data_IF_061432948498
#
_entry.id   IF_061432948498
#
_cell.length_a   1.000
_cell.length_b   1.000
_cell.length_c   1.000
_cell.angle_alpha   90.00
_cell.angle_beta   90.00
_cell.angle_gamma   90.00
#
_symmetry.space_group_name_H-M   'P 1'
#
loop_
_entity.id
_entity.type
_entity.pdbx_description
1 polymer ?
#
# COMPACT_ATOMS: atom_id res chain seq x y z
N UNK A 1 17.70 -13.82 -47.98
CA UNK A 1 17.37 -14.59 -46.85
C UNK A 1 17.99 -14.15 -44.96
N UNK A 2 17.88 -13.48 -44.53
CA UNK A 2 18.33 -13.09 -43.53
C UNK A 2 17.12 -12.33 -42.51
N UNK A 3 16.29 -13.14 -42.26
CA UNK A 3 15.15 -12.63 -41.40
C UNK A 3 15.32 -11.57 -40.04
N UNK A 4 15.30 -10.37 -40.50
CA UNK A 4 15.80 -9.48 -39.53
C UNK A 4 14.17 -9.14 -37.85
N UNK A 5 14.91 -10.03 -36.83
CA UNK A 5 13.66 -9.91 -35.75
C UNK A 5 13.93 -7.80 -35.30
N UNK A 6 12.42 -8.08 -35.32
CA UNK A 6 12.04 -6.81 -34.97
C UNK A 6 11.15 -7.05 -33.79
N UNK A 7 12.10 -6.34 -32.26
CA UNK A 7 12.11 -6.11 -31.07
C UNK A 7 10.57 -5.78 -30.77
N UNK A 8 9.63 -6.05 -30.36
CA UNK A 8 8.21 -5.40 -30.09
C UNK A 8 8.48 -4.40 -28.76
N UNK A 9 8.74 -2.99 -29.33
CA UNK A 9 8.99 -1.61 -28.66
C UNK A 9 7.70 -1.39 -28.04
N UNK A 10 8.12 -1.11 -26.46
CA UNK A 10 7.01 -0.15 -25.63
C UNK A 10 5.21 -0.35 -26.42
N UNK A 11 4.87 -1.35 -25.37
CA UNK A 11 3.26 -1.83 -25.16
C UNK A 11 2.66 -0.58 -24.37
N UNK A 12 2.31 0.37 -25.84
CA UNK A 12 1.57 1.61 -25.35
C UNK A 12 0.02 1.00 -24.95
N UNK A 13 -0.36 1.35 -23.95
CA UNK A 13 -1.38 0.38 -23.32
C UNK A 13 -2.73 1.50 -24.04
N UNK A 14 -3.68 0.97 -24.72
CA UNK A 14 -4.55 1.46 -25.42
C UNK A 14 -5.42 2.36 -24.58
N UNK A 15 -5.68 3.70 -24.34
CA UNK A 15 -6.76 4.72 -23.88
C UNK A 15 -8.06 4.19 -24.21
N UNK A 16 -8.66 3.20 -23.11
CA UNK A 16 -10.56 2.72 -23.10
C UNK A 16 -10.43 1.68 -23.32
N UNK A 17 -10.09 0.79 -21.92
CA UNK A 17 -11.39 0.37 -21.12
C UNK A 17 -11.46 0.06 -20.09
N UNK A 18 -12.39 0.09 -19.28
CA UNK A 18 -12.97 0.31 -17.53
C UNK A 18 -13.08 -1.07 -17.19
N UNK A 19 -11.27 -1.81 -17.53
CA UNK A 19 -11.44 -3.42 -17.11
C UNK A 19 -11.50 -3.10 -15.59
N UNK A 20 -11.89 -4.53 -14.92
CA UNK A 20 -12.19 -4.03 -13.26
C UNK A 20 -10.32 -4.88 -13.00
N UNK A 21 -9.75 -3.91 -11.74
CA UNK A 21 -8.43 -4.41 -11.79
C UNK A 21 -7.77 -5.66 -10.99
N UNK A 22 -9.37 -6.14 -10.51
CA UNK A 22 -9.36 -7.06 -9.99
C UNK A 22 -9.14 -8.78 -10.96
N UNK A 23 -10.26 -8.92 -11.57
CA UNK A 23 -10.14 -9.58 -12.81
C UNK A 23 -10.98 -9.44 -14.40
N UNK A 24 -10.32 -8.31 -14.95
CA UNK A 24 -10.54 -7.84 -16.38
C UNK A 24 -11.90 -7.43 -16.75
N UNK A 25 -13.00 -8.38 -16.27
CA UNK A 25 -14.51 -8.18 -16.61
C UNK A 25 -14.99 -6.79 -16.33
N UNK A 26 -16.01 -6.37 -17.71
CA UNK A 26 -15.98 -4.84 -17.23
C UNK A 26 -16.85 -4.15 -15.85
N UNK A 27 -16.86 -3.08 -15.76
CA UNK A 27 -17.68 -2.84 -14.73
C UNK A 27 -19.32 -1.67 -15.10
N UNK A 28 -20.44 -1.83 -14.21
CA UNK A 28 -21.60 -1.44 -14.72
C UNK A 28 -21.05 0.47 -13.49
N UNK A 29 -21.44 1.39 -14.64
CA UNK A 29 -21.60 3.02 -13.81
C UNK A 29 -22.44 2.60 -12.63
N UNK A 30 -21.96 3.31 -10.93
CA UNK A 30 -22.85 3.43 -10.46
C UNK A 30 -22.72 5.16 -10.19
N UNK A 31 -23.99 5.72 -9.71
CA UNK A 31 -23.97 7.09 -9.80
C UNK A 31 -23.56 8.03 -8.65
N UNK A 32 -22.31 7.64 -7.88
CA UNK A 32 -21.15 8.32 -7.31
C UNK A 32 -20.24 8.72 -8.53
N UNK A 33 -19.81 9.88 -7.98
CA UNK A 33 -18.56 10.83 -8.84
C UNK A 33 -17.86 11.60 -7.24
N UNK A 34 -16.57 11.01 -7.52
CA UNK A 34 -15.75 11.67 -6.84
C UNK A 34 -14.73 12.68 -7.01
N UNK A 35 -14.52 13.67 -6.21
CA UNK A 35 -13.78 14.47 -7.11
C UNK A 35 -14.41 15.19 -8.07
N UNK A 36 -15.55 15.16 -8.46
CA UNK A 36 -16.11 15.70 -9.20
C UNK A 36 -15.49 14.97 -10.81
N UNK A 37 -14.71 14.09 -10.76
CA UNK A 37 -13.73 13.49 -12.15
C UNK A 37 -14.32 11.89 -12.00
N UNK A 38 -13.62 11.26 -11.12
CA UNK A 38 -13.40 10.06 -10.76
C UNK A 38 -14.91 9.16 -10.92
N UNK A 39 -15.58 8.32 -11.93
CA UNK A 39 -16.66 7.76 -11.64
C UNK A 39 -16.08 6.39 -10.97
N UNK A 40 -17.56 6.11 -10.14
CA UNK A 40 -17.61 4.60 -9.31
C UNK A 40 -17.93 4.03 -10.66
N UNK A 41 -17.38 2.48 -10.67
CA UNK A 41 -17.97 1.49 -11.21
C UNK A 41 -17.94 0.10 -10.34
N UNK A 42 -18.93 -0.55 -10.50
CA UNK A 42 -18.87 -2.06 -9.84
C UNK A 42 -18.90 -3.16 -10.63
N UNK A 43 -17.79 -4.42 -10.86
CA UNK A 43 -17.36 -4.72 -11.86
C UNK A 43 -18.78 -6.33 -11.68
N UNK A 44 -19.04 -6.64 -13.17
CA UNK A 44 -20.27 -7.47 -13.34
C UNK A 44 -19.59 -9.07 -13.12
N UNK A 45 -18.20 -8.96 -13.21
CA UNK A 45 -17.97 -10.13 -12.75
C UNK A 45 -17.78 -11.02 -11.25
N UNK A 46 -16.61 -9.84 -10.47
CA UNK A 46 -16.17 -9.87 -9.36
C UNK A 46 -16.79 -8.90 -8.21
N UNK A 47 -18.13 -8.09 -8.72
CA UNK A 47 -18.33 -7.28 -7.66
C UNK A 47 -17.30 -6.24 -7.41
N UNK A 48 -16.07 -6.40 -7.40
CA UNK A 48 -14.80 -4.97 -6.81
C UNK A 48 -15.49 -4.06 -7.27
N UNK A 49 -15.48 -2.58 -6.51
CA UNK A 49 -15.58 -1.24 -7.04
C UNK A 49 -14.38 -0.66 -7.20
N UNK A 50 -14.43 -0.13 -8.28
CA UNK A 50 -13.41 0.70 -8.66
C UNK A 50 -13.53 2.34 -9.23
N UNK A 51 -12.64 3.12 -8.89
CA UNK A 51 -12.97 4.78 -10.14
C UNK A 51 -12.27 4.70 -11.35
N UNK A 52 -13.07 4.97 -11.87
CA UNK A 52 -12.05 5.53 -13.80
C UNK A 52 -12.29 6.69 -13.57
N UNK A 53 -10.80 7.41 -13.65
CA UNK A 53 -10.64 8.47 -14.30
C UNK A 53 -11.12 8.70 -16.06
N UNK A 54 -12.46 9.68 -16.25
CA UNK A 54 -12.73 9.56 -17.68
C UNK A 54 -11.67 10.71 -18.59
N UNK A 55 -10.85 11.46 -17.88
CA UNK A 55 -9.56 11.91 -18.56
C UNK A 55 -8.45 11.12 -19.24
N UNK A 56 -7.77 10.59 -20.45
CA UNK A 56 -7.03 9.99 -20.41
C UNK A 56 -5.31 10.84 -20.78
N UNK A 57 -4.42 10.44 -19.63
CA UNK A 57 -3.39 10.84 -19.11
C UNK A 57 -3.70 11.46 -17.62
N UNK A 58 -4.53 10.57 -16.23
CA UNK A 58 -4.33 10.50 -15.37
C UNK A 58 -3.52 10.99 -14.30
N UNK A 59 -3.98 11.57 -13.36
CA UNK A 59 -3.05 12.02 -12.01
C UNK A 59 -1.66 11.09 -11.70
N UNK A 60 -0.68 11.95 -11.57
CA UNK A 60 0.39 10.87 -11.05
C UNK A 60 0.35 10.75 -9.51
N UNK A 61 0.31 9.22 -9.30
CA UNK A 61 0.03 8.77 -7.92
C UNK A 61 0.45 9.67 -6.65
N UNK A 62 1.54 10.50 -6.92
CA UNK A 62 1.72 11.38 -6.51
C UNK A 62 1.02 13.27 -5.58
N UNK A 63 0.07 13.10 -6.11
CA UNK A 63 -1.43 14.20 -5.42
C UNK A 63 -2.05 13.50 -4.71
N UNK A 64 -1.44 12.01 -4.17
CA UNK A 64 -2.74 11.73 -2.94
C UNK A 64 -2.48 11.95 -1.75
N UNK A 65 -1.62 12.64 -1.14
CA UNK A 65 -1.26 13.11 0.20
C UNK A 65 -0.59 14.60 0.09
N UNK A 66 -1.82 15.29 1.00
CA UNK A 66 -1.59 16.88 0.83
C UNK A 66 -0.68 16.65 2.73
N UNK A 67 0.13 17.48 3.07
CA UNK A 67 0.92 17.59 3.33
C UNK A 67 0.45 17.49 5.12
N UNK A 68 -0.81 18.08 5.42
CA UNK A 68 -1.80 17.92 6.58
C UNK A 68 -2.34 16.73 6.98
N UNK A 69 -2.47 16.14 5.79
CA UNK A 69 -2.64 14.46 6.59
C UNK A 69 -1.35 14.27 7.27
N UNK A 70 -0.49 14.28 7.28
CA UNK A 70 0.43 13.79 8.01
C UNK A 70 0.53 14.23 9.91
N UNK A 71 0.33 15.16 9.55
CA UNK A 71 -0.34 15.85 11.57
C UNK A 71 -1.30 15.33 11.70
N UNK A 72 -2.48 15.00 11.25
CA UNK A 72 -3.53 13.89 11.41
C UNK A 72 -3.17 12.12 11.97
N UNK A 73 -2.37 11.94 11.27
CA UNK A 73 -1.89 10.53 11.43
C UNK A 73 -0.77 10.89 13.02
N UNK A 74 -0.42 11.92 12.77
CA UNK A 74 0.41 12.02 14.32
C UNK A 74 0.01 12.41 15.08
N UNK A 75 -1.49 12.51 15.03
CA UNK A 75 -2.41 12.76 16.48
C UNK A 75 -2.74 11.64 17.29
N UNK A 76 -2.31 12.15 18.17
CA UNK A 76 -3.05 11.33 19.75
C UNK A 76 -4.20 10.32 19.49
N UNK A 77 -5.82 11.15 19.14
CA UNK A 77 -7.05 10.32 19.22
C UNK A 77 -6.54 9.66 17.59
N UNK A 78 -6.23 9.93 16.26
CA UNK A 78 -6.48 8.92 15.38
C UNK A 78 -5.13 7.91 15.56
N UNK A 79 -4.11 8.10 16.04
CA UNK A 79 -3.19 6.81 16.76
C UNK A 79 -4.03 6.14 17.62
N UNK A 80 -4.73 6.28 18.82
CA UNK A 80 -5.21 5.34 19.49
C UNK A 80 -6.31 4.84 18.87
N UNK A 81 -6.87 5.08 18.09
CA UNK A 81 -8.50 4.69 17.09
C UNK A 81 -7.50 3.33 16.19
N UNK A 82 -6.17 3.88 15.62
CA UNK A 82 -5.58 3.15 14.74
C UNK A 82 -5.29 1.57 15.60
N UNK A 83 -4.64 2.13 16.71
CA UNK A 83 -3.90 0.92 17.52
C UNK A 83 -5.10 -0.10 18.13
N UNK A 84 -6.32 0.64 18.19
CA UNK A 84 -7.17 -0.88 18.72
C UNK A 84 -7.65 -1.67 17.30
N UNK A 85 -7.73 -1.18 16.13
CA UNK A 85 -7.80 -1.99 14.85
C UNK A 85 -6.32 -2.98 14.72
N UNK A 86 -5.54 -2.78 14.90
CA UNK A 86 -4.25 -3.15 14.98
C UNK A 86 -4.50 -4.43 15.87
N UNK A 87 -4.64 -4.33 17.00
CA UNK A 87 -4.60 -5.60 17.91
C UNK A 87 -5.33 -6.45 17.44
N UNK A 88 -6.98 -5.64 16.91
CA UNK A 88 -8.04 -6.92 16.58
C UNK A 88 -8.20 -7.82 15.54
N UNK A 89 -6.92 -7.05 14.41
CA UNK A 89 -6.85 -7.98 13.16
C UNK A 89 -5.84 -8.51 13.52
N UNK A 90 -4.66 -8.50 14.77
CA UNK A 90 -3.77 -9.10 14.23
C UNK A 90 -4.16 -10.22 15.28
N UNK A 91 -5.20 -9.96 16.36
CA UNK A 91 -5.56 -11.17 17.28
C UNK A 91 -6.18 -12.31 16.82
N UNK A 92 -6.62 -11.53 15.68
CA UNK A 92 -6.97 -12.82 14.74
C UNK A 92 -6.79 -13.58 13.44
N UNK A 93 -5.67 -12.98 13.21
CA UNK A 93 -4.64 -13.29 12.83
C UNK A 93 -4.07 -14.54 13.53
N UNK A 94 -3.62 -14.11 14.82
CA UNK A 94 -2.39 -15.35 15.23
C UNK A 94 -3.33 -16.54 15.60
N UNK A 95 -4.79 -15.84 16.17
CA UNK A 95 -5.83 -17.21 16.45
C UNK A 95 -5.74 -18.47 15.22
N UNK A 96 -5.70 -17.77 14.03
CA UNK A 96 -5.91 -18.26 12.54
C UNK A 96 -4.45 -19.12 12.29
N UNK A 97 -3.77 -18.24 12.30
CA UNK A 97 -2.00 -18.57 11.53
C UNK A 97 -0.87 -19.01 12.76
N UNK A 98 -0.99 -18.74 13.97
CA UNK A 98 -0.54 -18.90 15.26
C UNK A 98 0.46 -17.30 15.12
N UNK A 99 1.63 -18.29 15.97
CA UNK A 99 2.69 -16.95 16.20
C UNK A 99 3.18 -16.04 14.97
N UNK A 100 2.96 -14.84 15.01
CA UNK A 100 4.03 -14.33 13.82
C UNK A 100 4.92 -13.14 14.29
N UNK A 101 6.20 -13.50 13.63
CA UNK A 101 7.20 -12.96 14.59
C UNK A 101 8.04 -11.55 13.43
N UNK A 102 7.47 -11.74 12.11
CA UNK A 102 7.90 -10.85 11.15
C UNK A 102 6.83 -10.15 10.51
N UNK A 103 6.60 -8.94 9.72
CA UNK A 103 5.51 -8.17 8.91
C UNK A 103 6.19 -7.36 7.99
N UNK A 104 5.63 -7.51 6.67
CA UNK A 104 5.72 -6.15 6.01
C UNK A 104 4.43 -5.36 5.61
N UNK A 105 4.66 -4.04 6.28
CA UNK A 105 3.02 -2.93 5.96
C UNK A 105 3.70 -2.65 4.63
N UNK A 106 3.00 -2.77 3.60
CA UNK A 106 2.71 -1.85 2.12
C UNK A 106 1.49 -0.69 2.00
N UNK A 107 2.20 0.09 2.07
CA UNK A 107 1.47 1.56 2.11
C UNK A 107 1.96 2.02 3.52
N UNK A 108 3.41 1.94 4.28
CA UNK A 108 3.28 1.76 5.31
C UNK A 108 2.93 3.45 6.37
N UNK A 109 3.48 4.29 5.51
CA UNK A 109 2.92 5.78 5.49
C UNK A 109 4.29 6.09 6.57
N UNK A 110 3.73 7.09 7.71
CA UNK A 110 4.53 7.27 8.95
C UNK A 110 4.77 6.32 9.45
N UNK A 111 4.63 4.98 9.31
CA UNK A 111 5.03 3.89 10.22
C UNK A 111 4.68 4.25 11.53
N UNK A 112 3.16 4.33 11.55
CA UNK A 112 2.28 3.92 12.74
C UNK A 112 2.03 2.40 13.54
N UNK A 113 1.67 1.53 12.24
CA UNK A 113 1.63 0.47 12.30
C UNK A 113 2.37 -0.71 12.80
N UNK A 114 4.02 -0.01 11.73
CA UNK A 114 5.20 -0.29 11.79
C UNK A 114 6.38 -0.50 13.53
N UNK A 115 5.30 1.24 14.26
CA UNK A 115 5.86 1.57 15.34
C UNK A 115 5.24 0.67 16.36
N UNK A 116 3.81 0.55 16.57
CA UNK A 116 2.89 -0.75 17.11
C UNK A 116 3.40 -1.94 17.02
N UNK A 117 4.01 -2.49 16.21
CA UNK A 117 4.53 -3.74 15.42
C UNK A 117 6.04 -4.35 16.21
N UNK A 118 6.52 -3.16 16.29
CA UNK A 118 8.16 -3.45 16.42
C UNK A 118 7.58 -3.64 18.30
N UNK A 119 6.97 -2.54 18.72
CA UNK A 119 6.87 -2.30 20.39
C UNK A 119 6.42 -3.88 20.93
N UNK A 120 5.89 -4.91 20.17
CA UNK A 120 5.43 -5.72 20.05
C UNK A 120 6.26 -7.25 20.23
N UNK A 121 7.52 -6.92 19.87
CA UNK A 121 9.18 -7.80 19.11
C UNK A 121 8.53 -8.55 17.91
N UNK A 122 8.46 -7.89 16.92
CA UNK A 122 7.72 -8.22 15.80
C UNK A 122 8.89 -7.55 14.93
N UNK A 123 9.42 -8.38 13.96
CA UNK A 123 10.74 -7.68 12.69
C UNK A 123 9.77 -7.27 11.99
N UNK A 124 9.51 -5.94 11.98
CA UNK A 124 8.48 -5.15 11.15
C UNK A 124 9.49 -4.52 10.04
N UNK A 125 8.89 -4.53 8.78
CA UNK A 125 9.50 -3.83 7.81
C UNK A 125 8.56 -2.95 6.72
N UNK A 126 8.15 -1.96 6.26
CA UNK A 126 7.47 -0.92 5.83
C UNK A 126 8.20 -0.72 4.00
N UNK A 127 6.98 -0.41 3.20
CA UNK A 127 7.21 0.26 2.22
C UNK A 127 5.95 0.94 1.92
N UNK A 128 6.74 2.16 1.30
CA UNK A 128 5.63 3.55 0.79
C UNK A 128 6.57 4.16 -0.09
N UNK A 129 4.86 4.68 -1.39
CA UNK A 129 5.74 5.32 -2.46
C UNK A 129 6.21 7.01 -2.31
N UNK A 130 5.69 7.01 -1.02
CA UNK A 130 5.82 8.52 -0.64
C UNK A 130 7.12 8.74 0.46
N UNK A 131 8.11 9.52 -0.12
CA UNK A 131 9.26 9.91 0.41
C UNK A 131 9.24 10.37 2.04
N UNK A 132 8.27 11.40 2.15
CA UNK A 132 8.55 12.30 3.32
C UNK A 132 7.76 11.43 3.96
N UNK A 133 7.15 10.97 4.01
CA UNK A 133 6.55 9.44 4.88
C UNK A 133 7.33 8.88 5.60
N UNK A 134 7.98 8.21 4.62
CA UNK A 134 9.18 7.25 5.03
C UNK A 134 10.52 8.07 5.80
N UNK A 135 10.56 9.30 5.66
CA UNK A 135 11.43 10.05 6.05
C UNK A 135 11.16 10.62 7.63
N UNK A 136 9.33 10.79 7.59
CA UNK A 136 9.37 10.84 9.31
C UNK A 136 9.12 9.64 9.60
N UNK A 137 9.12 7.97 9.20
CA UNK A 137 9.11 6.74 9.68
C UNK A 137 10.77 6.40 10.16
N UNK A 138 11.51 7.03 9.29
CA UNK A 138 12.77 6.71 9.94
C UNK A 138 13.28 7.41 10.57
N UNK A 139 12.97 8.49 10.68
CA UNK A 139 13.27 9.42 11.95
C UNK A 139 13.18 8.88 13.43
N UNK A 140 12.11 7.78 13.01
CA UNK A 140 11.61 7.45 14.35
C UNK A 140 12.27 6.23 14.49
N UNK A 141 13.44 5.54 13.67
CA UNK A 141 13.68 4.29 13.49
C UNK A 141 13.45 3.25 13.33
N UNK A 142 12.49 3.05 12.56
CA UNK A 142 11.65 2.51 11.54
C UNK A 142 12.59 2.32 10.43
N UNK A 143 12.12 0.59 10.35
CA UNK A 143 12.71 0.41 8.97
C UNK A 143 11.83 0.65 7.62
N UNK A 144 12.23 1.57 6.85
CA UNK A 144 11.40 1.32 6.01
C UNK A 144 12.16 2.00 4.34
N UNK A 145 11.51 1.36 3.12
CA UNK A 145 11.90 1.80 1.89
C UNK A 145 11.19 2.35 0.66
N UNK A 146 11.36 2.48 -0.13
CA UNK A 146 10.38 2.86 -1.50
C UNK A 146 10.68 1.64 -2.11
N UNK A 147 9.26 0.98 -3.34
CA UNK A 147 8.99 -0.25 -3.62
C UNK A 147 10.35 -0.47 -4.26
N UNK A 148 10.59 0.94 -4.96
CA UNK A 148 11.95 0.64 -5.95
C UNK A 148 13.42 0.55 -5.47
N UNK A 149 13.47 0.67 -4.21
CA UNK A 149 14.48 0.74 -3.60
C UNK A 149 14.77 -0.69 -2.36
N UNK A 150 13.09 -1.50 -2.54
CA UNK A 150 13.08 -2.60 -1.32
C UNK A 150 14.50 -3.44 -1.69
N UNK A 151 14.72 -3.24 -0.77
CA UNK A 151 16.19 -4.12 0.04
C UNK A 151 15.92 -5.77 -0.15
N UNK A 152 16.92 -6.41 -0.69
CA UNK A 152 16.75 -7.65 -1.42
C UNK A 152 17.46 -8.13 -0.39
N UNK A 153 16.66 -8.79 0.34
CA UNK A 153 17.28 -9.06 1.74
C UNK A 153 17.51 -8.33 2.81
N UNK A 154 16.71 -7.49 3.47
CA UNK A 154 16.82 -6.38 4.58
C UNK A 154 17.78 -6.89 5.69
N UNK A 155 18.74 -6.38 5.77
CA UNK A 155 19.03 -7.11 7.96
C UNK A 155 18.25 -7.68 8.55
N UNK A 156 18.43 -8.98 8.97
CA UNK A 156 17.65 -9.37 9.95
C UNK A 156 18.03 -8.69 11.40
N UNK A 157 16.61 -8.39 12.03
CA UNK A 157 17.10 -7.51 13.81
C UNK A 157 17.38 -8.98 14.10
N UNK A 158 19.13 -8.81 14.84
CA UNK A 158 19.12 -9.95 15.75
C UNK A 158 18.52 -9.81 17.12
N UNK A 159 17.55 -10.02 16.97
CA UNK A 159 16.70 -10.18 18.71
C UNK A 159 17.69 -11.64 19.02
N UNK A 160 18.47 -11.37 20.01
CA UNK A 160 19.18 -12.28 20.93
C UNK A 160 18.30 -13.49 21.56
N UNK A 161 18.10 -14.66 21.39
CA UNK A 161 17.65 -15.81 21.87
C UNK A 161 17.04 -15.09 23.17
N UNK A 162 15.61 -15.10 23.62
CA UNK A 162 14.69 -14.64 24.61
C UNK A 162 15.51 -16.05 25.56
N UNK A 163 16.16 -15.64 26.82
CA UNK A 163 17.02 -16.43 27.75
C UNK A 163 16.28 -17.22 28.65
N UNK A 164 16.67 -18.91 28.66
CA UNK A 164 16.14 -19.70 29.85
C UNK A 164 14.79 -19.61 30.10
#
# INVERSE_FOLDING_TARGET
MTTDHAEPTSGTVPAGAAACPACGAPGRMLRHVVQERYRLLRCTGCATEFLRDPLPGGSTVGEYWEDYKFDVYAGDAVRGGYEQRYVAVFDRLQARAGRCGRVLDVGCGIGNFLAWATARGLDAVGSDVDERALAGAAARGLTVFTPSSSPRGAPRSTSSPCGT
#
